data_IF_631423902792
#
_entry.id   IF_631423902792
#
_cell.length_a   1.000
_cell.length_b   1.000
_cell.length_c   1.000
_cell.angle_alpha   90.00
_cell.angle_beta   90.00
_cell.angle_gamma   90.00
#
_symmetry.space_group_name_H-M   'P 1'
#
loop_
_entity.id
_entity.type
_entity.pdbx_description
1 polymer ?
#
# COMPACT_ATOMS: atom_id res chain seq x y z
N UNK A 1 -3.72 6.94 30.13
CA UNK A 1 -3.49 6.66 29.23
C UNK A 1 -4.38 5.89 29.17
N UNK A 2 -5.40 6.56 28.10
CA UNK A 2 -6.82 5.55 27.60
C UNK A 2 -5.96 4.69 26.47
N UNK A 3 -6.38 3.28 26.99
CA UNK A 3 -6.27 1.89 25.93
C UNK A 3 -6.66 2.26 24.72
N UNK A 4 -5.86 2.58 23.81
CA UNK A 4 -5.54 2.30 22.77
C UNK A 4 -6.02 0.46 22.01
N UNK A 5 -6.97 0.34 21.16
CA UNK A 5 -7.10 -1.04 20.69
C UNK A 5 -5.37 -1.13 19.92
N UNK A 6 -4.62 -2.26 20.14
CA UNK A 6 -3.81 -2.56 19.45
C UNK A 6 -3.78 -3.01 17.92
N UNK A 7 -5.33 -4.46 18.03
CA UNK A 7 -6.01 -4.79 16.75
C UNK A 7 -6.40 -3.65 15.58
N UNK A 8 -7.34 -2.88 16.40
CA UNK A 8 -7.50 -0.97 15.61
C UNK A 8 -6.45 -0.79 14.73
N UNK A 9 -5.39 -0.68 15.78
CA UNK A 9 -3.98 0.18 15.07
C UNK A 9 -3.32 -0.65 14.27
N UNK A 10 -3.36 -2.12 14.25
CA UNK A 10 -2.93 -3.09 13.17
C UNK A 10 -3.81 -2.98 11.85
N UNK A 11 -5.34 -2.87 11.84
CA UNK A 11 -6.23 -2.70 10.95
C UNK A 11 -6.15 -1.55 10.09
N UNK A 12 -5.78 -0.45 11.06
CA UNK A 12 -5.47 0.78 9.96
C UNK A 12 -4.11 1.17 9.47
N UNK A 13 -3.28 0.13 9.78
CA UNK A 13 -1.93 0.25 9.04
C UNK A 13 -2.11 -0.79 7.90
N UNK A 14 -2.76 -1.07 7.48
CA UNK A 14 -3.20 -2.05 5.80
C UNK A 14 -3.06 -0.90 5.19
N UNK A 15 -3.49 0.17 5.12
CA UNK A 15 -2.43 1.50 4.81
C UNK A 15 -1.30 2.15 5.20
N UNK A 16 0.06 2.17 4.77
CA UNK A 16 0.71 2.86 5.13
C UNK A 16 0.70 4.06 5.70
N UNK A 17 1.12 4.42 7.09
CA UNK A 17 0.63 5.71 7.27
C UNK A 17 -0.37 5.61 8.76
N UNK A 18 -1.53 4.73 8.43
CA UNK A 18 -3.10 5.43 8.56
C UNK A 18 -3.04 5.09 10.04
N UNK A 19 -2.59 4.10 10.48
CA UNK A 19 -2.25 3.43 11.66
C UNK A 19 -1.82 4.36 12.88
N UNK A 20 -0.69 5.09 12.04
CA UNK A 20 0.11 6.11 13.19
C UNK A 20 -0.81 6.89 13.54
N UNK A 21 -1.84 7.70 12.74
CA UNK A 21 -2.71 8.74 12.69
C UNK A 21 -3.49 8.17 14.45
N UNK A 22 -3.91 6.93 14.12
CA UNK A 22 -4.95 6.48 15.14
C UNK A 22 -3.83 6.48 16.62
N UNK A 23 -2.89 6.45 16.62
CA UNK A 23 -1.72 6.28 17.70
C UNK A 23 -0.80 7.71 17.97
N UNK A 24 -1.68 8.83 17.67
CA UNK A 24 -1.44 10.29 17.39
C UNK A 24 -0.11 10.62 17.57
N UNK A 25 0.65 10.21 16.71
CA UNK A 25 1.54 9.84 16.04
C UNK A 25 2.04 10.51 14.27
N UNK A 26 1.42 11.85 14.11
CA UNK A 26 1.61 12.19 12.93
C UNK A 26 2.54 12.50 11.82
N UNK A 27 3.74 12.40 12.50
CA UNK A 27 4.54 12.76 11.77
C UNK A 27 5.03 11.50 10.75
N UNK A 28 5.19 10.38 11.69
CA UNK A 28 5.92 8.85 11.14
C UNK A 28 4.71 8.63 9.99
N UNK A 29 2.95 8.75 10.55
CA UNK A 29 1.62 8.70 9.45
C UNK A 29 1.98 9.16 8.45
N UNK A 30 2.64 10.47 8.22
CA UNK A 30 2.51 11.35 7.22
C UNK A 30 3.66 11.13 6.49
N UNK A 31 4.94 10.33 7.09
CA UNK A 31 6.37 9.96 5.80
C UNK A 31 5.85 8.91 5.40
N UNK A 32 5.18 7.77 6.18
CA UNK A 32 4.90 6.77 5.56
C UNK A 32 3.89 6.60 4.26
N UNK A 33 3.10 7.11 4.88
CA UNK A 33 1.63 8.12 3.32
C UNK A 33 2.33 8.51 2.19
N UNK A 34 3.56 9.79 2.42
CA UNK A 34 3.07 9.99 1.42
C UNK A 34 4.79 9.06 0.62
N UNK A 35 5.56 8.08 1.15
CA UNK A 35 6.44 6.97 0.59
C UNK A 35 5.41 6.43 0.11
N UNK A 36 4.39 5.63 0.36
CA UNK A 36 3.05 5.08 -0.38
C UNK A 36 2.80 5.16 -1.49
N UNK A 37 2.22 6.91 -1.48
CA UNK A 37 1.52 7.59 -2.61
C UNK A 37 2.84 7.45 -3.58
N UNK A 38 3.84 7.90 -3.02
CA UNK A 38 5.22 7.88 -4.42
C UNK A 38 5.70 6.53 -4.64
N UNK A 39 5.38 5.68 -4.32
CA UNK A 39 5.64 4.51 -4.84
C UNK A 39 4.46 4.08 -5.60
N UNK A 40 2.77 4.06 -5.48
CA UNK A 40 1.75 3.44 -5.85
C UNK A 40 2.38 4.76 -7.26
N UNK A 41 2.45 5.96 -7.32
CA UNK A 41 1.90 7.03 -8.73
C UNK A 41 3.56 6.38 -9.44
N UNK A 42 5.07 6.09 -9.18
CA UNK A 42 5.77 5.87 -9.65
C UNK A 42 5.68 4.64 -10.55
N UNK A 43 5.25 3.51 -9.82
CA UNK A 43 4.97 2.04 -10.00
C UNK A 43 3.56 1.44 -10.69
N UNK A 44 2.97 3.06 -10.57
CA UNK A 44 1.33 2.81 -11.60
C UNK A 44 1.15 1.86 -12.72
N UNK A 45 2.20 2.65 -13.66
CA UNK A 45 2.02 1.79 -14.99
C UNK A 45 2.64 0.30 -15.11
N UNK A 46 3.73 0.08 -14.26
CA UNK A 46 4.37 -1.22 -14.18
C UNK A 46 3.52 -2.22 -13.20
N UNK A 47 2.64 -1.91 -11.87
CA UNK A 47 1.64 -2.47 -11.70
C UNK A 47 0.53 -2.55 -12.57
N UNK A 48 -0.08 -2.02 -13.04
CA UNK A 48 -0.96 -2.05 -14.00
C UNK A 48 -0.80 -3.22 -15.02
N UNK A 49 0.25 -2.95 -15.89
CA UNK A 49 0.52 -3.89 -16.96
C UNK A 49 0.42 -5.25 -16.18
N UNK A 50 1.42 -5.52 -14.96
CA UNK A 50 2.16 -6.63 -14.04
C UNK A 50 0.71 -6.99 -13.68
N UNK A 51 -0.24 -6.35 -12.83
CA UNK A 51 -1.07 -7.14 -12.68
C UNK A 51 -2.15 -7.61 -13.83
N UNK A 52 -2.18 -7.34 -14.96
CA UNK A 52 -3.03 -7.20 -16.52
C UNK A 52 -2.38 -8.89 -16.64
N UNK A 53 -1.46 -8.82 -16.75
CA UNK A 53 0.12 -9.87 -17.34
C UNK A 53 -0.33 -11.28 -16.71
N UNK A 54 -0.73 -10.71 -15.26
CA UNK A 54 -1.26 -12.16 -14.12
C UNK A 54 -2.39 -12.84 -14.64
N UNK A 55 -3.37 -12.27 -15.23
CA UNK A 55 -4.58 -12.58 -15.44
C UNK A 55 -4.72 -12.99 -17.03
N UNK A 56 -3.69 -12.46 -17.67
CA UNK A 56 -3.84 -13.05 -19.05
C UNK A 56 -2.70 -13.69 -19.80
N UNK A 57 -2.25 -15.06 -18.40
CA UNK A 57 -0.66 -15.45 -18.83
C UNK A 57 -1.47 -16.65 -19.64
N UNK A 58 -0.70 -17.09 -20.89
CA UNK A 58 -1.55 -17.46 -21.77
C UNK A 58 -2.28 -17.03 -22.89
N UNK A 59 -2.96 -16.18 -22.98
CA UNK A 59 -3.06 -15.77 -23.97
C UNK A 59 -2.64 -15.24 -24.78
N UNK A 60 -1.05 -14.75 -24.83
CA UNK A 60 -0.33 -14.48 -25.80
C UNK A 60 0.09 -15.51 -26.21
N UNK A 61 0.62 -16.01 -27.54
CA UNK A 61 1.56 -16.89 -28.04
C UNK A 61 2.86 -16.88 -27.68
N UNK A 62 3.37 -17.68 -27.09
CA UNK A 62 4.69 -17.39 -27.23
C UNK A 62 5.71 -17.28 -28.18
N UNK A 63 6.24 -15.85 -28.70
CA UNK A 63 6.46 -15.63 -30.18
C UNK A 63 8.22 -16.38 -29.45
N UNK A 64 8.46 -17.64 -29.80
CA UNK A 64 9.65 -18.14 -29.40
C UNK A 64 10.50 -17.81 -30.62
#
# INVERSE_FOLDING_TARGET
MTKRNPKLAALLSVIPGLGQFYNKRPSKGTIFFIFFISFISVFYSFLNIGFWGLFTLGTVPKLD
#
